data_IF_579691188541
#
_entry.id   IF_579691188541
#
_cell.length_a   1.000
_cell.length_b   1.000
_cell.length_c   1.000
_cell.angle_alpha   90.00
_cell.angle_beta   90.00
_cell.angle_gamma   90.00
#
_symmetry.space_group_name_H-M   'P 1'
#
loop_
_entity.id
_entity.type
_entity.pdbx_description
1 polymer ?
#
# COMPACT_ATOMS: atom_id res chain seq x y z
N UNK A 1 22.56 -1.94 8.52
CA UNK A 1 22.11 -2.26 7.78
C UNK A 1 20.78 -1.84 7.39
N UNK A 2 20.14 -1.07 6.09
CA UNK A 2 18.75 -0.79 6.07
C UNK A 2 17.65 -1.38 5.58
N UNK A 3 16.67 -2.22 6.19
CA UNK A 3 15.36 -2.81 5.13
C UNK A 3 14.39 -2.21 5.14
N UNK A 4 13.69 -2.48 3.67
CA UNK A 4 12.28 -1.73 3.58
C UNK A 4 11.50 -2.68 3.37
N UNK A 5 10.07 -2.67 4.18
CA UNK A 5 8.90 -3.28 5.02
C UNK A 5 7.66 -2.75 3.74
N UNK A 6 7.33 -3.56 2.97
CA UNK A 6 5.88 -3.10 2.52
C UNK A 6 4.81 -3.76 2.86
N UNK A 7 4.23 -2.55 3.85
CA UNK A 7 3.48 -2.67 4.67
C UNK A 7 1.55 -2.34 3.78
N UNK A 8 0.74 -4.25 4.35
CA UNK A 8 -0.16 -4.10 3.58
C UNK A 8 -1.56 -3.25 5.08
N UNK A 9 -2.52 -2.78 4.21
CA UNK A 9 -3.54 -2.28 5.87
C UNK A 9 -4.58 -2.16 5.23
N UNK A 10 -5.53 -3.14 5.59
CA UNK A 10 -7.16 -2.82 4.59
C UNK A 10 -8.11 -2.01 5.95
N UNK A 11 -8.44 -1.15 5.65
CA UNK A 11 -9.30 0.27 6.97
C UNK A 11 -10.82 -0.54 6.30
N UNK A 12 -12.11 -0.62 7.68
CA UNK A 12 -13.28 0.23 7.17
C UNK A 12 -14.29 1.28 6.66
N UNK A 13 -15.22 1.54 6.37
CA UNK A 13 -15.48 2.76 6.27
C UNK A 13 -15.35 3.96 7.25
N UNK A 14 -14.94 3.23 8.43
CA UNK A 14 -15.25 4.66 9.56
C UNK A 14 -13.40 4.87 9.97
N UNK A 15 -12.17 3.82 9.23
CA UNK A 15 -11.32 4.15 8.78
C UNK A 15 -10.50 2.98 10.07
N UNK A 16 -11.12 2.10 10.87
CA UNK A 16 -10.40 1.03 11.75
C UNK A 16 -9.68 0.51 10.99
N UNK A 17 -8.80 -0.01 11.32
CA UNK A 17 -7.86 -0.92 10.71
C UNK A 17 -8.75 -2.72 10.71
N UNK A 18 -8.82 -3.19 9.70
CA UNK A 18 -9.61 -4.44 9.42
C UNK A 18 -8.40 -5.83 9.47
N UNK A 19 -7.39 -5.29 8.37
CA UNK A 19 -6.10 -6.12 8.59
C UNK A 19 -5.04 -5.86 8.12
N UNK A 20 -3.77 -6.04 9.04
CA UNK A 20 -2.23 -5.80 8.70
C UNK A 20 -1.08 -6.31 8.91
N UNK A 21 -0.91 -6.50 7.40
CA UNK A 21 0.38 -7.69 7.59
C UNK A 21 1.45 -6.94 6.57
N UNK A 22 2.71 -7.92 6.58
CA UNK A 22 4.00 -7.18 5.94
C UNK A 22 3.92 -8.26 4.75
N UNK A 23 3.85 -7.59 3.33
CA UNK A 23 3.58 -8.19 2.38
C UNK A 23 5.10 -8.56 2.06
N UNK A 24 6.27 -7.82 1.98
CA UNK A 24 7.90 -8.75 1.59
C UNK A 24 8.52 -7.21 2.53
N UNK A 25 9.38 -7.68 2.51
CA UNK A 25 10.48 -6.86 2.84
C UNK A 25 11.39 -7.00 1.91
N UNK A 26 12.29 -5.60 1.47
CA UNK A 26 13.84 -5.35 0.50
C UNK A 26 14.46 -4.85 1.20
N UNK A 27 15.99 -5.38 0.86
CA UNK A 27 17.14 -4.48 0.86
C UNK A 27 17.58 -3.76 0.04
N UNK A 28 16.75 -3.04 -0.84
CA UNK A 28 16.26 -1.84 -2.32
C UNK A 28 15.28 -1.51 -1.78
N UNK A 29 15.58 0.27 -1.91
CA UNK A 29 14.14 0.84 -1.72
C UNK A 29 13.76 0.85 -3.20
N UNK A 30 14.32 0.64 -4.27
CA UNK A 30 14.01 0.45 -5.76
C UNK A 30 13.24 -0.49 -5.95
N UNK A 31 13.30 -1.45 -5.32
CA UNK A 31 12.82 -2.61 -5.61
C UNK A 31 11.31 -2.71 -4.89
N UNK A 32 11.34 -2.02 -3.36
CA UNK A 32 10.07 -1.68 -2.22
C UNK A 32 9.22 -0.68 -3.79
N UNK A 33 9.99 0.12 -3.89
CA UNK A 33 8.92 1.11 -5.10
C UNK A 33 8.42 0.44 -6.21
N UNK A 34 9.08 -0.43 -6.99
CA UNK A 34 8.48 -1.55 -7.65
C UNK A 34 7.39 -2.25 -7.01
N UNK A 35 7.38 -2.82 -5.80
CA UNK A 35 6.53 -3.19 -5.48
C UNK A 35 5.06 -2.64 -5.18
N UNK A 36 5.21 -1.43 -4.80
CA UNK A 36 4.47 -0.65 -4.78
C UNK A 36 3.61 -0.08 -6.15
N UNK A 37 4.27 -0.05 -7.22
CA UNK A 37 3.79 0.57 -8.18
C UNK A 37 2.80 -1.04 -9.02
N UNK A 38 3.69 -1.75 -8.75
CA UNK A 38 2.81 -3.48 -8.98
C UNK A 38 1.58 -3.39 -8.64
N UNK A 39 1.65 -3.12 -7.34
CA UNK A 39 0.25 -3.38 -6.77
C UNK A 39 -0.74 -2.66 -7.22
N UNK A 40 -0.54 -0.63 -6.94
CA UNK A 40 -1.20 0.21 -7.71
C UNK A 40 -2.08 0.41 -9.23
N UNK A 41 -1.20 -0.62 -10.23
CA UNK A 41 -1.70 -1.45 -11.47
C UNK A 41 -2.43 -2.18 -10.81
N UNK A 42 -2.42 -3.48 -10.27
CA UNK A 42 -3.59 -4.81 -10.57
C UNK A 42 -4.64 -3.90 -9.27
N UNK A 43 -4.83 -2.92 -8.78
CA UNK A 43 -5.72 -2.35 -8.02
C UNK A 43 -6.33 -1.32 -8.94
N UNK A 44 -5.63 -0.70 -9.84
CA UNK A 44 -6.14 0.21 -10.54
C UNK A 44 -7.40 -0.59 -11.79
N UNK A 45 -6.56 -1.91 -12.36
CA UNK A 45 -7.34 -2.95 -13.08
C UNK A 45 -8.91 -3.30 -12.41
N UNK A 46 -8.51 -3.66 -11.21
CA UNK A 46 -9.52 -3.94 -10.62
C UNK A 46 -10.58 -3.15 -10.22
N UNK A 47 -10.81 -1.76 -10.69
CA UNK A 47 -11.85 -0.77 -10.61
C UNK A 47 -11.10 -0.09 -9.87
N UNK A 48 -10.60 0.13 -8.76
CA UNK A 48 -9.86 0.97 -7.45
C UNK A 48 -9.68 2.44 -8.13
N UNK A 49 -9.81 3.35 -7.36
CA UNK A 49 -9.01 4.92 -7.80
C UNK A 49 -8.15 4.69 -6.88
N UNK A 50 -6.77 4.92 -7.72
CA UNK A 50 -5.35 4.86 -6.86
C UNK A 50 -5.07 5.91 -7.11
N UNK A 51 -4.44 6.59 -5.66
CA UNK A 51 -3.36 7.37 -5.45
C UNK A 51 -1.77 7.16 -4.62
N UNK A 52 -1.39 8.05 -5.35
CA UNK A 52 0.29 7.61 -5.09
C UNK A 52 0.71 8.96 -3.75
N UNK A 53 1.50 9.16 -3.02
CA UNK A 53 1.81 9.56 -2.33
C UNK A 53 3.93 9.23 -2.49
N UNK A 54 4.47 10.32 -2.86
CA UNK A 54 5.64 10.02 -3.04
C UNK A 54 6.51 11.32 -2.41
N UNK A 55 7.97 10.57 -1.99
CA UNK A 55 9.00 11.51 -0.94
C UNK A 55 9.72 12.36 -2.02
N UNK A 56 9.62 12.23 -3.25
CA UNK A 56 10.58 13.48 -4.29
C UNK A 56 11.40 12.52 -5.34
N UNK A 57 11.39 11.37 -4.61
CA UNK A 57 12.44 9.81 -5.53
C UNK A 57 11.71 8.63 -5.49
N UNK A 58 10.94 8.72 -4.78
CA UNK A 58 10.19 7.08 -4.64
C UNK A 58 8.94 7.24 -4.13
N UNK A 59 8.26 6.52 -4.03
CA UNK A 59 6.73 6.17 -3.52
C UNK A 59 6.49 5.52 -2.59
N UNK A 60 6.15 6.82 -1.78
CA UNK A 60 6.19 6.05 -0.08
C UNK A 60 4.80 5.31 0.18
N UNK A 61 3.64 5.47 -0.18
CA UNK A 61 2.37 5.18 -0.30
C UNK A 61 1.38 4.91 -1.41
N UNK A 62 1.19 3.77 -1.44
CA UNK A 62 -0.32 3.94 -2.68
C UNK A 62 -1.80 3.50 -2.05
N UNK A 63 -2.38 4.28 -2.07
CA UNK A 63 -3.88 3.89 -1.50
C UNK A 63 -5.04 3.84 -2.32
N UNK A 64 -5.73 2.73 -2.75
CA UNK A 64 -6.71 2.16 -3.04
C UNK A 64 -8.23 2.22 -2.70
N UNK A 65 -8.91 3.04 -3.02
CA UNK A 65 -10.17 2.73 -2.83
C UNK A 65 -11.57 2.52 -3.88
N UNK A 66 -12.70 1.85 -3.27
CA UNK A 66 -13.43 1.15 -4.28
C UNK A 66 -15.13 1.66 -3.21
N UNK A 67 -15.87 1.96 -4.39
CA UNK A 67 -16.64 1.80 -3.07
C UNK A 67 -17.84 0.33 -3.63
N UNK A 68 -17.96 -0.47 -2.66
CA UNK A 68 -18.59 -1.61 -2.70
C UNK A 68 -20.25 -1.24 -2.75
N UNK A 69 -20.95 -1.61 -3.92
CA UNK A 69 -22.44 -0.97 -4.13
C UNK A 69 -23.14 -1.98 -3.27
N UNK A 70 -22.73 -3.32 -3.52
CA UNK A 70 -23.49 -4.79 -3.16
C UNK A 70 -23.29 -4.30 -1.38
N UNK A 71 -22.95 -4.25 -1.01
CA UNK A 71 -23.13 -3.95 0.76
C UNK A 71 -22.82 -2.80 1.27
N UNK A 72 -22.88 -1.52 0.25
CA UNK A 72 -22.86 -0.13 1.10
C UNK A 72 -21.25 0.42 1.36
N UNK A 73 -20.29 -0.69 1.60
CA UNK A 73 -19.36 -0.28 2.22
C UNK A 73 -18.14 0.59 1.47
N UNK A 74 -17.54 0.84 1.78
CA UNK A 74 -16.21 1.08 0.92
C UNK A 74 -14.77 0.29 1.33
N UNK A 75 -14.27 0.02 0.43
CA UNK A 75 -12.63 -1.05 0.40
C UNK A 75 -11.70 0.34 0.58
N UNK A 76 -11.07 0.20 1.38
CA UNK A 76 -10.03 1.14 1.27
C UNK A 76 -8.50 0.13 1.60
N UNK A 77 -7.68 0.37 0.93
CA UNK A 77 -6.49 -0.37 0.88
C UNK A 77 -5.22 0.82 1.15
N UNK A 78 -4.18 0.35 2.03
CA UNK A 78 -2.96 1.56 2.04
C UNK A 78 -2.03 0.43 1.90
N UNK A 79 -1.05 0.81 1.18
CA UNK A 79 0.38 0.16 0.86
C UNK A 79 1.45 0.75 0.85
N UNK A 80 2.24 0.84 2.17
CA UNK A 80 3.05 1.92 2.48
C UNK A 80 4.49 0.97 2.67
N UNK A 81 5.75 1.99 2.28
CA UNK A 81 6.97 1.27 3.01
C UNK A 81 7.82 1.83 4.13
N UNK A 82 7.88 1.00 4.48
CA UNK A 82 8.81 1.22 6.06
C UNK A 82 9.89 1.03 5.92
N UNK A 83 11.01 2.08 6.38
CA UNK A 83 12.29 1.78 6.53
C UNK A 83 12.50 1.53 7.85
N UNK A 84 13.22 0.05 7.97
CA UNK A 84 13.79 -0.25 9.30
C UNK A 84 15.36 -0.03 9.60
N UNK A 85 15.75 0.28 10.66
CA UNK A 85 17.48 -0.34 10.81
C UNK A 85 17.59 -1.89 11.11
N UNK A 86 18.67 -2.63 10.86
CA UNK A 86 18.71 -3.79 11.31
C UNK A 86 20.08 -3.63 11.39
N UNK A 87 20.31 -4.28 12.96
CA UNK A 87 21.59 -4.73 13.17
C UNK A 87 22.46 -6.06 13.30
#
# INVERSE_FOLDING_TARGET
MKVYIVVFTRYNSWGEIQKRFNLKVFKDRACANHKLVAEALTYARDGFAVSLVNDGVYINTMKAERKNTKVMEEEIIEISVKEMEVI
#
